data_IF_388164643447
#
_entry.id   IF_388164643447
#
_cell.length_a   1.000
_cell.length_b   1.000
_cell.length_c   1.000
_cell.angle_alpha   90.00
_cell.angle_beta   90.00
_cell.angle_gamma   90.00
#
_symmetry.space_group_name_H-M   'P 1'
#
loop_
_entity.id
_entity.type
_entity.pdbx_description
1 polymer ?
#
# COMPACT_ATOMS: atom_id res chain seq x y z
N UNK A 1 -33.26 -0.08 -22.91
CA UNK A 1 -32.88 -1.19 -21.69
C UNK A 1 -32.24 0.01 -20.91
N UNK A 2 -32.01 0.66 -19.41
CA UNK A 2 -31.67 1.05 -18.75
C UNK A 2 -30.67 0.26 -17.85
N UNK A 3 -29.52 1.06 -18.17
CA UNK A 3 -28.27 0.56 -17.58
C UNK A 3 -28.35 1.13 -16.33
N UNK A 4 -28.53 0.75 -15.09
CA UNK A 4 -28.25 1.00 -14.07
C UNK A 4 -26.51 1.19 -13.61
N UNK A 5 -26.19 2.18 -13.40
CA UNK A 5 -25.03 2.61 -12.62
C UNK A 5 -24.24 1.10 -12.05
N UNK A 6 -23.12 1.06 -12.25
CA UNK A 6 -22.35 -0.07 -11.27
C UNK A 6 -22.19 0.48 -10.08
N UNK A 7 -22.51 -0.16 -9.03
CA UNK A 7 -22.24 -0.48 -7.81
C UNK A 7 -20.72 0.49 -7.73
N UNK A 8 -20.31 0.99 -6.86
CA UNK A 8 -19.61 1.99 -6.72
C UNK A 8 -18.48 1.61 -5.38
N UNK A 9 -19.19 1.16 -4.78
CA UNK A 9 -18.82 1.25 -3.18
C UNK A 9 -18.41 -0.31 -3.17
N UNK A 10 -18.14 -1.30 -3.89
CA UNK A 10 -16.91 -2.11 -3.89
C UNK A 10 -15.64 -2.19 -4.52
N UNK A 11 -15.67 -1.30 -5.61
CA UNK A 11 -14.75 -0.55 -6.65
C UNK A 11 -13.78 0.72 -5.76
N UNK A 12 -14.47 0.98 -4.72
CA UNK A 12 -14.12 1.85 -3.55
C UNK A 12 -13.47 1.24 -2.90
N UNK A 13 -13.82 0.31 -2.34
CA UNK A 13 -13.36 -0.58 -0.71
C UNK A 13 -12.11 -1.62 -1.67
N UNK A 14 -11.93 -2.03 -2.45
CA UNK A 14 -10.69 -2.64 -3.58
C UNK A 14 -9.85 -1.75 -4.15
N UNK A 15 -9.98 -0.73 -4.29
CA UNK A 15 -8.60 0.26 -4.65
C UNK A 15 -8.48 1.20 -3.12
N UNK A 16 -8.87 0.88 -2.44
CA UNK A 16 -8.25 1.23 -1.13
C UNK A 16 -7.70 0.31 -0.49
N UNK A 17 -8.45 -0.66 -0.17
CA UNK A 17 -7.43 -2.39 0.42
C UNK A 17 -6.44 -2.61 -1.04
N UNK A 18 -6.19 -2.73 -2.24
CA UNK A 18 -5.26 -2.53 -2.89
C UNK A 18 -4.25 -1.64 -2.89
N UNK A 19 -4.54 -0.36 -2.49
CA UNK A 19 -3.59 0.83 -1.93
C UNK A 19 -2.52 0.19 -0.66
N UNK A 20 -3.28 0.09 -0.05
CA UNK A 20 -3.07 -0.64 1.37
C UNK A 20 -2.09 -2.06 1.18
N UNK A 21 -2.59 -2.98 0.38
CA UNK A 21 -1.99 -4.09 0.06
C UNK A 21 -0.53 -4.09 -0.93
N UNK A 22 -0.35 -2.95 -1.58
CA UNK A 22 0.62 -2.82 -2.42
C UNK A 22 1.83 -2.28 -1.92
N UNK A 23 1.52 -1.46 -1.20
CA UNK A 23 2.63 -0.50 -0.15
C UNK A 23 2.74 -1.65 1.22
N UNK A 24 1.98 -2.03 1.23
CA UNK A 24 3.06 -3.31 2.70
C UNK A 24 3.58 -4.51 1.79
N UNK A 25 3.40 -4.59 0.05
CA UNK A 25 4.33 -5.82 -0.29
C UNK A 25 5.37 -4.91 -0.56
N UNK A 26 5.44 -3.65 -0.68
CA UNK A 26 6.85 -2.87 -1.79
C UNK A 26 7.61 -2.50 -0.16
N UNK A 27 6.84 -2.60 1.10
CA UNK A 27 7.67 -1.47 2.14
C UNK A 27 8.94 -2.01 2.10
N UNK A 28 8.79 -3.72 2.65
CA UNK A 28 9.93 -4.08 3.03
C UNK A 28 11.11 -4.38 1.76
N UNK A 29 10.84 -4.00 0.80
CA UNK A 29 12.08 -3.83 -0.45
C UNK A 29 12.13 -2.22 -1.20
N UNK A 30 11.62 -1.34 -0.46
CA UNK A 30 11.61 0.12 -1.19
C UNK A 30 13.44 0.88 -0.75
N UNK A 31 13.43 1.21 -2.39
CA UNK A 31 14.99 1.61 -2.51
C UNK A 31 15.79 0.86 -2.70
N UNK A 32 15.27 -0.51 -2.94
CA UNK A 32 16.05 -1.94 -3.97
C UNK A 32 16.13 -1.54 -5.48
N UNK A 33 17.03 -1.73 -6.12
CA UNK A 33 16.72 -1.91 -7.74
C UNK A 33 16.13 -3.25 -8.13
N UNK A 34 14.86 -3.47 -9.01
CA UNK A 34 14.29 -4.19 -9.34
C UNK A 34 15.12 -5.43 -9.28
N UNK A 35 16.19 -5.85 -9.80
CA UNK A 35 17.02 -6.76 -10.40
C UNK A 35 17.76 -7.53 -8.55
N UNK A 36 17.83 -6.86 -7.89
CA UNK A 36 18.19 -7.39 -6.24
C UNK A 36 16.86 -7.73 -5.68
N UNK A 37 15.74 -6.90 -6.03
CA UNK A 37 14.41 -7.70 -5.59
C UNK A 37 14.45 -8.87 -5.98
N UNK A 38 14.76 -9.42 -7.38
CA UNK A 38 14.37 -10.43 -7.81
C UNK A 38 15.39 -11.30 -7.68
N UNK A 39 16.52 -11.38 -7.31
CA UNK A 39 17.45 -12.22 -6.64
C UNK A 39 16.98 -12.71 -5.55
N UNK A 40 16.98 -11.61 -4.46
CA UNK A 40 16.29 -12.04 -2.70
C UNK A 40 15.14 -12.75 -3.03
N UNK A 41 13.83 -12.17 -3.88
CA UNK A 41 12.94 -12.98 -3.55
C UNK A 41 12.06 -13.77 -4.91
N UNK A 42 12.35 -13.58 -5.78
CA UNK A 42 11.95 -13.91 -7.18
C UNK A 42 10.94 -13.20 -7.68
N UNK A 43 9.65 -13.91 -7.28
CA UNK A 43 8.52 -13.21 -7.13
C UNK A 43 7.46 -12.99 -6.37
N UNK A 44 7.37 -11.62 -5.79
CA UNK A 44 6.78 -11.33 -4.00
C UNK A 44 4.96 -11.52 -4.39
N UNK A 45 4.76 -12.49 -3.96
CA UNK A 45 3.50 -13.26 -4.19
C UNK A 45 2.99 -13.15 -2.48
N UNK A 46 3.49 -12.40 -1.68
CA UNK A 46 2.85 -12.61 0.12
C UNK A 46 3.99 -11.54 0.68
N UNK A 47 3.89 -11.75 2.06
CA UNK A 47 4.45 -9.92 3.08
C UNK A 47 5.87 -11.00 3.10
N UNK A 48 6.85 -10.14 3.01
CA UNK A 48 8.63 -10.54 2.97
C UNK A 48 9.13 -10.09 4.12
N UNK A 49 9.89 -10.62 4.73
CA UNK A 49 10.63 -10.33 5.40
C UNK A 49 11.93 -8.83 5.47
N UNK A 50 12.10 -7.90 5.76
CA UNK A 50 13.14 -7.16 5.28
C UNK A 50 13.89 -7.34 5.60
N UNK A 51 14.49 -8.20 6.36
CA UNK A 51 15.63 -8.51 6.82
C UNK A 51 16.49 -9.60 5.96
N UNK A 52 15.68 -10.00 4.95
CA UNK A 52 16.23 -10.56 3.78
C UNK A 52 17.14 -9.43 2.98
N UNK A 53 16.31 -8.40 2.81
CA UNK A 53 16.47 -7.06 1.71
C UNK A 53 17.04 -6.28 2.83
N UNK A 54 17.65 -6.27 3.78
CA UNK A 54 18.13 -5.15 4.65
C UNK A 54 19.05 -5.64 6.04
N UNK A 55 19.87 -6.52 6.03
CA UNK A 55 20.67 -7.00 7.05
C UNK A 55 21.24 -6.24 8.27
N UNK A 56 22.26 -5.65 7.24
CA UNK A 56 22.86 -4.25 7.57
C UNK A 56 22.45 -2.88 7.86
N UNK A 57 21.33 -2.49 7.78
CA UNK A 57 20.33 -1.40 8.06
C UNK A 57 19.21 -1.77 8.90
N UNK A 58 19.24 -2.16 10.33
CA UNK A 58 17.93 -2.22 10.98
C UNK A 58 16.56 -1.19 10.54
N UNK A 59 17.11 -0.23 10.70
CA UNK A 59 16.72 0.96 10.74
C UNK A 59 15.63 0.70 9.28
N UNK A 60 15.73 0.13 8.37
CA UNK A 60 15.17 -0.35 7.33
C UNK A 60 13.62 -1.53 7.77
N UNK A 61 13.66 -2.15 8.70
CA UNK A 61 12.86 -3.43 8.75
C UNK A 61 11.41 -2.53 9.77
N UNK A 62 10.72 -2.95 8.02
CA UNK A 62 9.54 -3.17 8.57
C UNK A 62 9.27 -4.38 8.73
N UNK A 63 7.48 -4.15 9.59
CA UNK A 63 6.51 -5.54 10.07
C UNK A 63 5.95 -6.00 8.63
N UNK A 64 6.49 -7.15 8.11
CA UNK A 64 5.19 -8.02 7.16
C UNK A 64 4.25 -7.76 7.38
N UNK A 65 3.37 -6.68 6.54
CA UNK A 65 1.74 -6.63 6.17
C UNK A 65 1.68 -5.15 6.56
N UNK A 66 2.53 -4.64 7.25
CA UNK A 66 2.04 -3.18 7.80
C UNK A 66 2.57 -2.23 6.54
N UNK A 67 1.63 -1.39 6.17
CA UNK A 67 1.10 -0.58 5.21
C UNK A 67 1.88 0.71 6.01
N UNK A 68 2.53 1.84 5.33
CA UNK A 68 3.39 2.80 5.32
C UNK A 68 2.55 4.42 5.45
N UNK A 69 3.19 5.27 5.22
CA UNK A 69 3.21 6.83 4.69
C UNK A 69 2.13 6.52 3.46
N UNK A 70 2.47 6.63 2.82
CA UNK A 70 1.38 6.81 1.52
C UNK A 70 -0.11 6.22 1.80
N UNK A 71 -0.26 4.72 2.53
CA UNK A 71 -1.73 4.69 3.16
C UNK A 71 -2.21 5.48 3.94
N UNK A 72 -1.22 5.90 5.14
CA UNK A 72 -1.78 6.36 6.19
C UNK A 72 -2.37 7.88 5.40
N UNK A 73 -1.41 8.74 4.53
CA UNK A 73 -2.02 10.11 3.95
C UNK A 73 -2.97 10.02 3.28
N UNK A 74 -3.41 8.71 2.85
CA UNK A 74 -4.72 8.63 1.66
C UNK A 74 -5.62 8.12 2.96
N UNK A 75 -5.55 7.36 4.43
CA UNK A 75 -6.44 7.20 4.79
C UNK A 75 -7.08 8.46 5.64
N UNK A 76 -6.15 9.51 6.05
CA UNK A 76 -6.11 10.43 6.65
C UNK A 76 -6.70 11.64 5.66
N UNK A 77 -6.48 12.04 4.33
CA UNK A 77 -7.67 12.92 3.47
C UNK A 77 -9.21 12.30 3.26
N UNK A 78 -9.31 11.21 3.42
CA UNK A 78 -10.37 10.47 3.28
C UNK A 78 -11.42 10.86 4.28
N UNK A 79 -10.68 10.07 5.73
CA UNK A 79 -11.58 10.61 7.00
C UNK A 79 -11.63 11.98 6.65
N UNK A 80 -10.98 12.63 6.62
CA UNK A 80 -11.64 14.07 6.63
C UNK A 80 -12.76 14.51 5.42
N UNK A 81 -12.66 14.03 4.45
CA UNK A 81 -13.50 13.98 3.10
C UNK A 81 -15.33 13.36 4.03
N UNK A 82 -14.85 12.09 4.17
CA UNK A 82 -15.96 11.78 5.36
C UNK A 82 -16.51 12.25 6.18
N UNK A 83 -15.57 13.28 7.25
CA UNK A 83 -16.67 14.06 8.17
C UNK A 83 -16.83 14.89 7.57
N UNK A 84 -16.30 15.71 6.74
CA UNK A 84 -16.83 17.29 6.40
C UNK A 84 -17.58 16.87 4.86
N UNK A 85 -17.85 16.39 4.50
CA UNK A 85 -18.15 16.00 2.61
C UNK A 85 -17.15 17.07 1.82
N UNK A 86 -15.94 17.45 2.33
CA UNK A 86 -15.12 18.17 1.68
C UNK A 86 -14.04 17.25 1.56
N UNK A 87 -13.58 18.09 0.41
CA UNK A 87 -11.43 17.75 -0.25
C UNK A 87 -11.04 18.65 0.72
N UNK A 88 -10.03 18.43 1.66
CA UNK A 88 -8.98 19.48 2.26
C UNK A 88 -8.14 19.85 1.36
N UNK A 89 -7.54 21.24 1.81
CA UNK A 89 -6.96 21.84 0.99
C UNK A 89 -5.40 21.60 0.67
N UNK A 90 -4.97 21.71 -0.19
CA UNK A 90 -3.20 21.06 -0.54
C UNK A 90 -2.22 21.94 0.35
#
# INVERSE_FOLDING_TARGET
MSTSAPDLAPRIEGALLGLAVGDALAAPVAGLKSGRVVQLFGEITDYVDAREAWEDRPWRWVMPGLHTSPTQQALSVLAVQAERGEVPPE
#
